data_IF_236604012046
#
_entry.id   IF_236604012046
#
_cell.length_a   1.000
_cell.length_b   1.000
_cell.length_c   1.000
_cell.angle_alpha   90.00
_cell.angle_beta   90.00
_cell.angle_gamma   90.00
#
_symmetry.space_group_name_H-M   'P 1'
#
loop_
_entity.id
_entity.type
_entity.pdbx_description
1 polymer ?
#
# COMPACT_ATOMS: atom_id res chain seq x y z
N UNK A 1 29.84 41.91 -6.21
CA UNK A 1 28.50 41.06 -6.95
C UNK A 1 27.23 42.14 -6.39
N UNK A 2 26.35 42.59 -7.49
CA UNK A 2 25.03 43.08 -7.03
C UNK A 2 24.03 42.31 -5.93
N UNK A 3 23.76 42.61 -4.91
CA UNK A 3 22.74 42.65 -4.03
C UNK A 3 21.57 41.71 -4.89
N UNK A 4 21.05 42.34 -5.59
CA UNK A 4 19.78 41.93 -6.80
C UNK A 4 20.14 40.69 -7.44
N UNK A 5 21.18 39.92 -7.74
CA UNK A 5 21.45 38.97 -8.06
C UNK A 5 21.29 37.74 -7.18
N UNK A 6 21.90 37.90 -5.94
CA UNK A 6 21.48 36.85 -4.77
C UNK A 6 20.08 36.59 -4.23
N UNK A 7 19.05 37.72 -4.23
CA UNK A 7 18.04 38.00 -4.21
C UNK A 7 17.00 37.20 -5.23
N UNK A 8 17.41 37.13 -6.46
CA UNK A 8 16.87 36.68 -7.27
C UNK A 8 16.71 34.76 -7.76
N UNK A 9 18.12 34.70 -7.56
CA UNK A 9 19.05 33.29 -7.36
C UNK A 9 17.91 32.56 -5.58
N UNK A 10 17.71 32.90 -4.74
CA UNK A 10 16.80 32.52 -3.60
C UNK A 10 15.90 32.33 -4.18
N UNK A 11 15.09 33.64 -4.34
CA UNK A 11 14.03 33.80 -4.90
C UNK A 11 13.18 32.32 -5.93
N UNK A 12 14.34 32.08 -7.02
CA UNK A 12 14.05 31.06 -7.75
C UNK A 12 14.18 29.59 -7.53
N UNK A 13 15.14 29.77 -6.18
CA UNK A 13 15.17 28.22 -5.55
C UNK A 13 13.48 28.24 -4.71
N UNK A 14 13.24 29.35 -3.78
CA UNK A 14 12.20 29.31 -3.24
C UNK A 14 10.72 28.73 -3.74
N UNK A 15 10.52 29.43 -4.70
CA UNK A 15 9.44 28.78 -5.54
C UNK A 15 9.28 27.72 -6.39
N UNK A 16 10.70 27.15 -6.94
CA UNK A 16 10.74 25.94 -7.69
C UNK A 16 10.53 24.89 -6.04
N UNK A 17 11.15 24.90 -4.91
CA UNK A 17 11.01 24.08 -3.61
C UNK A 17 8.94 24.14 -3.16
N UNK A 18 8.58 25.48 -3.46
CA UNK A 18 6.93 25.31 -3.07
C UNK A 18 6.27 24.73 -4.09
N UNK A 19 7.19 24.71 -5.10
CA UNK A 19 5.92 24.14 -6.61
C UNK A 19 6.33 22.74 -6.05
N UNK A 20 7.43 22.23 -5.94
CA UNK A 20 7.59 20.57 -5.73
C UNK A 20 6.88 20.02 -4.14
N UNK A 21 7.01 21.13 -3.42
CA UNK A 21 6.19 20.81 -2.27
C UNK A 21 4.66 21.12 -2.38
N UNK A 22 4.23 21.77 -3.11
CA UNK A 22 2.33 21.72 -3.51
C UNK A 22 2.34 20.47 -4.59
N UNK A 23 3.05 19.65 -5.60
CA UNK A 23 2.76 18.76 -6.32
C UNK A 23 2.96 17.58 -5.31
N UNK A 24 4.08 17.33 -4.75
CA UNK A 24 3.93 16.56 -3.37
C UNK A 24 3.02 16.13 -2.34
N UNK A 25 2.02 17.30 -1.89
CA UNK A 25 1.31 17.43 -1.30
C UNK A 25 -0.15 17.19 -2.13
N UNK A 26 -0.36 17.45 -2.80
CA UNK A 26 -1.59 16.98 -4.11
C UNK A 26 -1.58 15.65 -4.25
N UNK A 27 -0.14 14.85 -4.57
CA UNK A 27 -0.39 13.96 -4.73
C UNK A 27 -0.98 12.83 -3.39
N UNK A 28 -0.01 12.96 -2.17
CA UNK A 28 -0.49 12.51 -0.97
C UNK A 28 -2.03 13.01 -0.65
N UNK A 29 -2.53 14.28 -1.09
CA UNK A 29 -4.01 14.32 -0.81
C UNK A 29 -4.92 13.45 -1.63
N UNK A 30 -4.50 13.38 -3.32
CA UNK A 30 -5.33 12.51 -3.83
C UNK A 30 -5.03 10.90 -3.48
N UNK A 31 -3.85 10.42 -3.38
CA UNK A 31 -3.96 9.01 -2.74
C UNK A 31 -4.66 8.79 -1.58
N UNK A 32 -4.89 9.70 -0.39
CA UNK A 32 -5.23 9.77 0.74
C UNK A 32 -7.26 9.67 0.78
N UNK A 33 -7.23 10.45 -0.81
CA UNK A 33 -8.47 10.54 -1.28
C UNK A 33 -9.66 9.10 -1.62
N UNK A 34 -8.58 8.73 -2.55
CA UNK A 34 -8.64 6.96 -3.31
C UNK A 34 -8.70 5.87 -2.16
N UNK A 35 -8.30 6.15 -1.01
CA UNK A 35 -7.95 5.68 -0.12
C UNK A 35 -9.02 5.53 0.37
N UNK A 36 -10.23 6.41 1.25
CA UNK A 36 -11.17 6.63 1.71
C UNK A 36 -12.62 6.33 0.70
N UNK A 37 -12.09 5.98 -0.39
CA UNK A 37 -13.42 5.76 -1.52
C UNK A 37 -13.20 4.53 -1.62
N UNK A 38 -12.07 3.63 -1.10
CA UNK A 38 -11.95 2.46 -1.96
C UNK A 38 -12.45 1.88 -0.24
N UNK A 39 -12.39 2.55 0.96
CA UNK A 39 -12.99 2.41 2.49
C UNK A 39 -14.70 2.30 2.49
N UNK A 40 -15.02 3.09 2.10
CA UNK A 40 -16.21 3.53 1.65
C UNK A 40 -16.96 2.11 0.58
N UNK A 41 -15.96 1.96 -0.61
CA UNK A 41 -16.86 0.87 -1.20
C UNK A 41 -16.57 -0.30 -0.63
N UNK A 42 -15.62 -0.78 0.17
CA UNK A 42 -15.16 -2.12 0.61
C UNK A 42 -16.48 -2.05 2.04
N UNK A 43 -16.80 -1.07 2.73
CA UNK A 43 -17.74 -1.37 3.80
C UNK A 43 -19.16 -1.16 2.81
N UNK A 44 -19.14 -0.92 1.97
CA UNK A 44 -20.68 -1.09 0.80
C UNK A 44 -20.60 -2.90 0.56
N UNK A 45 -19.55 -2.95 0.46
CA UNK A 45 -19.98 -4.43 -0.61
C UNK A 45 -20.12 -5.86 0.96
N UNK A 46 -19.00 -5.44 2.40
CA UNK A 46 -19.24 -5.85 3.15
C UNK A 46 -20.50 -5.90 3.94
N UNK A 47 -21.03 -5.05 3.79
CA UNK A 47 -22.76 -5.02 4.42
C UNK A 47 -23.36 -5.40 3.27
N UNK A 48 -23.33 -5.57 2.05
CA UNK A 48 -24.13 -6.45 1.22
C UNK A 48 -23.58 -8.21 1.26
N UNK A 49 -22.67 -8.59 1.70
CA UNK A 49 -22.23 -9.79 2.17
C UNK A 49 -22.74 -10.39 2.90
N UNK A 50 -22.88 -9.82 4.28
CA UNK A 50 -23.05 -10.45 5.53
C UNK A 50 -24.54 -10.45 5.21
N UNK A 51 -25.55 -9.61 4.43
CA UNK A 51 -26.69 -9.86 4.20
C UNK A 51 -27.38 -10.83 3.39
N UNK A 52 -26.38 -11.39 2.11
CA UNK A 52 -25.81 -12.26 1.40
C UNK A 52 -26.29 -13.65 2.37
N UNK A 53 -24.90 -13.72 3.20
CA UNK A 53 -24.40 -14.66 3.68
C UNK A 53 -25.51 -15.37 4.75
N UNK A 54 -26.55 -14.35 5.03
CA UNK A 54 -27.45 -14.77 6.53
C UNK A 54 -28.78 -15.66 5.47
N UNK A 55 -28.74 -14.98 4.03
CA UNK A 55 -29.66 -15.45 3.46
C UNK A 55 -29.16 -17.08 2.57
N UNK A 56 -28.10 -17.41 2.56
CA UNK A 56 -27.55 -18.28 1.58
C UNK A 56 -27.86 -19.38 1.30
N UNK A 57 -28.82 -19.54 2.66
CA UNK A 57 -29.30 -21.79 2.93
C UNK A 57 -30.37 -21.10 2.21
N UNK A 58 -31.27 -20.36 1.99
CA UNK A 58 -32.61 -20.27 1.33
C UNK A 58 -32.71 -20.30 -0.48
N UNK A 59 -31.13 -19.94 -0.63
CA UNK A 59 -30.78 -19.35 -2.61
C UNK A 59 -29.37 -20.19 -2.62
N UNK A 60 -29.67 -21.43 -3.63
CA UNK A 60 -28.56 -22.10 -3.99
C UNK A 60 -27.62 -21.07 -5.36
N UNK A 61 -28.17 -20.11 -5.91
CA UNK A 61 -27.99 -19.17 -6.67
C UNK A 61 -26.93 -18.20 -5.78
N UNK A 62 -27.33 -17.82 -5.09
CA UNK A 62 -26.67 -16.64 -3.83
C UNK A 62 -25.70 -17.69 -3.17
N UNK A 63 -26.01 -18.63 -2.65
CA UNK A 63 -24.40 -19.52 -2.19
C UNK A 63 -23.36 -19.94 -3.22
N UNK A 64 -23.51 -19.62 -4.68
CA UNK A 64 -22.93 -20.52 -5.60
C UNK A 64 -22.17 -18.99 -6.26
N UNK A 65 -22.82 -17.88 -6.18
CA UNK A 65 -22.49 -16.42 -6.13
C UNK A 65 -21.34 -15.93 -5.11
N UNK A 66 -21.93 -16.25 -3.62
CA UNK A 66 -21.06 -15.85 -2.52
C UNK A 66 -19.58 -16.78 -2.60
N UNK A 67 -19.31 -18.14 -3.01
CA UNK A 67 -18.46 -18.67 -2.64
C UNK A 67 -17.40 -18.63 -4.39
N UNK A 68 -17.82 -17.90 -5.34
CA UNK A 68 -17.12 -16.94 -6.37
C UNK A 68 -16.76 -15.72 -5.75
N UNK A 69 -17.42 -14.72 -5.00
CA UNK A 69 -16.81 -13.62 -4.21
C UNK A 69 -15.99 -13.92 -3.53
N UNK A 70 -16.05 -14.65 -2.65
CA UNK A 70 -15.12 -15.59 -1.47
C UNK A 70 -13.59 -15.51 -2.02
N UNK A 71 -13.40 -16.43 -3.87
CA UNK A 71 -12.54 -16.43 -4.05
C UNK A 71 -11.53 -15.54 -5.27
N UNK A 72 -12.24 -14.52 -5.37
CA UNK A 72 -12.43 -13.41 -6.11
C UNK A 72 -11.65 -12.22 -4.96
N UNK A 73 -12.05 -12.13 -3.70
CA UNK A 73 -11.52 -11.76 -2.32
C UNK A 73 -10.14 -12.04 -2.30
N UNK A 74 -10.19 -13.32 -1.98
CA UNK A 74 -8.61 -14.61 -1.57
C UNK A 74 -7.69 -13.26 -2.97
N UNK A 75 -8.10 -13.60 -3.76
CA UNK A 75 -7.50 -12.84 -5.16
C UNK A 75 -6.48 -12.25 -4.55
N UNK A 76 -7.78 -11.40 -4.25
CA UNK A 76 -7.33 -9.70 -4.45
C UNK A 76 -6.13 -9.81 -2.88
N UNK A 77 -6.38 -10.38 -1.66
CA UNK A 77 -5.82 -10.16 -0.67
C UNK A 77 -3.96 -11.04 -1.18
N UNK A 78 -4.29 -12.19 -1.72
CA UNK A 78 -2.88 -12.45 -2.11
C UNK A 78 -2.21 -11.47 -2.90
N UNK A 79 -2.44 -10.38 -3.82
CA UNK A 79 -2.30 -9.25 -3.98
C UNK A 79 -1.53 -8.15 -3.74
N UNK A 80 -2.36 -7.93 -2.00
CA UNK A 80 -1.93 -7.16 -1.27
C UNK A 80 -0.73 -7.59 -0.50
N UNK A 81 -0.90 -8.87 -0.19
CA UNK A 81 0.28 -9.45 0.33
C UNK A 81 1.83 -9.38 -0.35
N UNK A 82 1.62 -9.57 -1.77
CA UNK A 82 3.10 -9.28 -2.50
C UNK A 82 3.17 -8.17 -2.87
N UNK A 83 2.46 -7.15 -2.87
CA UNK A 83 3.08 -5.43 -2.29
C UNK A 83 3.60 -5.13 -0.83
N UNK A 84 3.08 -5.31 -0.01
CA UNK A 84 3.87 -5.53 1.34
C UNK A 84 4.92 -6.38 1.26
N UNK A 85 5.30 -7.48 1.07
CA UNK A 85 6.43 -7.80 1.05
C UNK A 85 7.27 -7.39 -0.03
N UNK A 86 6.73 -6.66 -1.39
CA UNK A 86 8.18 -6.11 -1.86
C UNK A 86 8.64 -4.83 -1.16
N UNK A 87 7.78 -4.12 -0.34
CA UNK A 87 7.75 -2.95 0.67
C UNK A 87 9.03 -3.58 1.61
N UNK A 88 8.68 -4.32 2.09
CA UNK A 88 9.84 -5.06 2.95
C UNK A 88 10.73 -4.93 2.49
N UNK A 89 11.27 -5.56 1.19
CA UNK A 89 12.43 -5.80 0.58
C UNK A 89 12.95 -4.95 -0.20
N UNK A 90 12.64 -3.86 -0.45
CA UNK A 90 12.99 -2.69 -0.78
C UNK A 90 13.91 -1.80 0.53
N UNK A 91 12.87 -1.69 1.63
CA UNK A 91 13.36 -1.10 2.95
C UNK A 91 14.91 -2.00 3.63
N UNK A 92 14.69 -3.31 3.78
CA UNK A 92 16.10 -3.93 3.85
C UNK A 92 17.22 -3.99 2.32
N UNK A 93 17.03 -3.50 1.62
CA UNK A 93 17.67 -3.02 0.47
C UNK A 93 18.45 -2.02 0.69
N UNK A 94 17.62 -1.25 1.09
CA UNK A 94 18.29 0.32 1.40
C UNK A 94 18.82 0.63 2.43
N UNK A 95 18.50 -0.37 3.43
CA UNK A 95 19.85 -0.07 4.70
C UNK A 95 20.87 -0.81 4.55
N UNK A 96 21.00 -1.85 3.74
CA UNK A 96 22.44 -2.49 3.79
C UNK A 96 23.61 -2.09 3.10
N UNK A 97 23.97 -0.54 3.57
CA UNK A 97 24.56 0.58 2.61
C UNK A 97 26.13 0.18 4.19
N UNK A 98 25.71 -0.25 5.28
CA UNK A 98 26.72 -0.34 6.64
C UNK A 98 26.88 -1.55 6.64
N UNK A 99 27.35 -2.04 6.00
CA UNK A 99 28.67 -3.32 5.87
C UNK A 99 28.91 -4.23 7.35
N UNK A 100 28.33 -4.31 8.32
CA UNK A 100 28.35 -5.28 9.55
C UNK A 100 27.29 -5.82 10.51
N UNK A 101 26.15 -5.14 10.57
CA UNK A 101 24.92 -5.62 10.74
C UNK A 101 23.90 -6.60 10.29
N UNK A 102 24.24 -6.71 9.17
CA UNK A 102 24.18 -7.96 7.46
C UNK A 102 23.71 -9.59 8.26
N UNK A 103 24.26 -9.87 8.91
CA UNK A 103 23.96 -11.45 9.55
C UNK A 103 23.38 -11.70 10.59
N UNK A 104 22.77 -10.14 11.58
CA UNK A 104 21.50 -10.28 12.09
C UNK A 104 20.48 -10.10 11.18
N UNK A 105 20.82 -9.01 10.23
CA UNK A 105 18.93 -8.68 9.38
C UNK A 105 19.26 -9.95 7.98
N UNK A 106 19.96 -10.84 7.99
CA UNK A 106 19.64 -11.73 6.81
C UNK A 106 18.89 -13.09 7.49
N UNK A 107 18.93 -13.22 9.37
CA UNK A 107 18.48 -13.81 10.28
C UNK A 107 16.78 -13.24 9.93
N UNK A 108 16.63 -12.21 10.38
CA UNK A 108 15.21 -11.39 10.22
C UNK A 108 14.97 -11.63 8.54
N UNK A 109 15.21 -11.85 7.77
CA UNK A 109 15.37 -11.73 6.43
C UNK A 109 14.80 -12.96 5.79
N UNK A 110 15.52 -14.13 6.46
CA UNK A 110 15.07 -15.51 6.24
C UNK A 110 13.89 -15.93 7.09
N UNK A 111 13.66 -14.67 8.02
CA UNK A 111 12.57 -15.42 9.17
C UNK A 111 11.10 -14.72 8.51
N UNK A 112 11.54 -13.60 7.80
CA UNK A 112 10.44 -12.88 7.50
C UNK A 112 9.85 -13.70 6.07
N UNK A 113 10.51 -14.04 5.12
CA UNK A 113 10.82 -14.96 4.13
C UNK A 113 10.33 -16.20 3.78
N UNK A 114 10.76 -16.44 5.30
CA UNK A 114 9.71 -18.11 5.87
C UNK A 114 8.19 -17.81 6.47
N UNK A 115 8.25 -16.64 6.78
CA UNK A 115 6.48 -16.65 7.24
C UNK A 115 5.69 -15.88 6.03
N UNK A 116 6.03 -15.33 4.95
CA UNK A 116 5.44 -15.00 3.65
C UNK A 116 5.00 -16.15 2.94
N UNK A 117 6.39 -17.32 3.10
CA UNK A 117 5.45 -18.50 2.60
C UNK A 117 5.31 -19.64 3.74
N UNK A 118 4.86 -19.31 4.89
CA UNK A 118 4.01 -20.13 5.44
C UNK A 118 3.13 -19.53 5.83
N UNK A 119 2.09 -18.75 4.57
CA UNK A 119 1.07 -17.94 4.73
C UNK A 119 0.82 -18.84 3.03
N UNK A 120 1.54 -18.96 2.84
CA UNK A 120 1.36 -19.74 1.11
C UNK A 120 0.63 -21.45 1.61
N UNK A 121 -0.19 -21.62 1.71
CA UNK A 121 -1.09 -22.67 1.66
C UNK A 121 -1.45 -23.57 3.28
#
# INVERSE_FOLDING_TARGET
MDPSYLFGTAQFFIDKLASLAAEELSLALGVKQDLHEIEAKLSFIKAVLLDAEQKQNQNNSLREWLKQIKHILSTAEDVIDDFQCEALRKQVVNTSGSARRKELEVWERLHLQKLCLMIRV
#
